data_IF_468181581473
#
_entry.id   IF_468181581473
#
_cell.length_a   1.000
_cell.length_b   1.000
_cell.length_c   1.000
_cell.angle_alpha   90.00
_cell.angle_beta   90.00
_cell.angle_gamma   90.00
#
_symmetry.space_group_name_H-M   'P 1'
#
loop_
_entity.id
_entity.type
_entity.pdbx_description
1 polymer ?
#
# COMPACT_ATOMS: atom_id res chain seq x y z
N UNK A 1 11.68 17.14 9.34
CA UNK A 1 12.30 16.65 7.64
C UNK A 1 10.82 16.53 7.21
N UNK A 2 10.63 16.92 6.10
CA UNK A 2 9.58 16.55 5.61
C UNK A 2 9.55 15.60 4.92
N UNK A 3 8.08 14.98 5.25
CA UNK A 3 7.91 13.64 4.39
C UNK A 3 7.71 13.64 2.85
N UNK A 4 8.88 13.09 1.98
CA UNK A 4 8.53 13.48 0.39
C UNK A 4 7.42 12.10 -0.11
N UNK A 5 6.60 12.64 0.31
CA UNK A 5 5.27 12.20 -0.52
C UNK A 5 4.92 12.26 -2.15
N UNK A 6 6.32 12.43 -2.94
CA UNK A 6 6.17 12.68 -4.37
C UNK A 6 6.36 11.39 -4.89
N UNK A 7 5.40 10.59 -5.61
CA UNK A 7 6.17 9.75 -6.30
C UNK A 7 7.25 9.77 -7.32
N UNK A 8 8.04 8.80 -6.92
CA UNK A 8 9.42 8.61 -8.04
C UNK A 8 9.30 8.57 -9.23
N UNK A 9 8.33 8.11 -9.86
CA UNK A 9 8.22 7.83 -11.78
C UNK A 9 7.26 9.03 -12.26
N UNK A 10 6.29 9.12 -11.11
CA UNK A 10 5.11 9.86 -12.39
C UNK A 10 5.08 11.61 -11.38
N UNK A 11 5.58 11.85 -10.42
CA UNK A 11 5.85 12.92 -9.58
C UNK A 11 4.28 13.11 -9.55
N UNK A 12 3.33 12.62 -8.96
CA UNK A 12 1.95 12.61 -8.47
C UNK A 12 1.91 12.68 -6.79
N UNK A 13 1.29 13.22 -6.39
CA UNK A 13 1.66 13.84 -4.76
C UNK A 13 0.52 12.37 -4.13
N UNK A 14 1.46 11.14 -3.48
CA UNK A 14 0.82 10.11 -3.11
C UNK A 14 -0.01 10.21 -1.68
N UNK A 15 0.06 11.32 -1.06
CA UNK A 15 -0.52 12.06 0.19
C UNK A 15 -2.00 12.73 -0.46
N UNK A 16 -2.46 12.67 -1.83
CA UNK A 16 -3.53 13.45 -2.17
C UNK A 16 -4.40 12.04 -2.48
N UNK A 17 -5.65 12.43 -2.07
CA UNK A 17 -6.75 11.29 -1.49
C UNK A 17 -5.95 9.85 -0.69
N UNK A 18 -6.75 8.67 -0.83
CA UNK A 18 -6.55 8.07 0.06
C UNK A 18 -6.06 6.30 -0.58
N UNK A 19 -6.22 5.97 -2.25
CA UNK A 19 -5.83 5.36 -3.28
C UNK A 19 -4.53 5.20 -3.71
N UNK A 20 -3.42 6.19 -2.98
CA UNK A 20 -2.39 5.89 -3.31
C UNK A 20 -0.95 5.58 -2.03
N UNK A 21 -2.18 5.71 -0.70
CA UNK A 21 -1.27 5.75 0.34
C UNK A 21 -1.54 4.05 0.74
N UNK A 22 -0.70 3.06 0.74
CA UNK A 22 -0.86 1.56 0.76
C UNK A 22 0.71 1.15 1.06
N UNK A 23 0.88 -0.39 2.06
CA UNK A 23 1.65 -1.02 2.44
C UNK A 23 1.84 -2.22 1.40
N UNK A 24 3.25 -2.43 0.71
CA UNK A 24 3.50 -3.71 0.93
C UNK A 24 4.21 -4.96 1.65
N UNK A 25 4.86 -5.95 1.36
CA UNK A 25 5.53 -6.75 1.93
C UNK A 25 7.07 -5.94 1.87
N UNK A 26 8.10 -6.32 2.66
CA UNK A 26 9.13 -5.91 2.62
C UNK A 26 10.25 -6.52 1.30
N UNK A 27 9.66 -7.92 0.93
CA UNK A 27 10.43 -8.77 -0.01
C UNK A 27 9.82 -7.81 -1.59
N UNK A 28 8.55 -7.22 -1.93
CA UNK A 28 8.43 -6.68 -3.02
C UNK A 28 8.71 -4.87 -2.66
N UNK A 29 8.79 -4.33 -1.45
CA UNK A 29 9.43 -3.20 -1.36
C UNK A 29 10.63 -3.21 -2.15
N UNK A 30 11.49 -3.70 -1.54
CA UNK A 30 12.87 -4.20 -1.42
C UNK A 30 13.20 -4.68 -3.36
N UNK A 31 12.47 -5.41 -4.04
CA UNK A 31 12.96 -5.84 -5.45
C UNK A 31 12.08 -4.92 -6.43
N UNK A 32 10.98 -3.89 -6.12
CA UNK A 32 10.14 -3.28 -6.96
C UNK A 32 10.13 -1.88 -6.76
N UNK A 33 10.35 -1.56 -5.15
CA UNK A 33 10.49 -0.31 -4.28
C UNK A 33 11.50 0.73 -4.54
N UNK A 34 11.57 1.80 -4.81
CA UNK A 34 12.61 2.98 -4.82
C UNK A 34 13.65 3.18 -3.40
N UNK A 35 13.44 2.54 -2.42
CA UNK A 35 14.51 2.71 -1.15
C UNK A 35 13.37 3.54 -0.11
N UNK A 36 14.63 4.87 -0.34
CA UNK A 36 13.55 5.94 -0.24
C UNK A 36 12.84 7.08 -0.67
N UNK A 37 11.22 6.97 -0.07
CA UNK A 37 10.41 7.49 -1.33
C UNK A 37 9.24 7.09 -0.99
N UNK A 38 8.57 7.15 -2.35
CA UNK A 38 7.11 6.54 -2.52
C UNK A 38 6.93 6.34 -4.04
N UNK A 39 6.40 5.73 -4.27
CA UNK A 39 5.57 5.38 -5.57
C UNK A 39 3.97 5.12 -5.27
N UNK A 40 3.13 5.31 -6.35
CA UNK A 40 2.28 5.58 -6.24
C UNK A 40 1.34 3.97 -6.28
N UNK A 41 0.13 3.97 -6.19
CA UNK A 41 -0.15 2.45 -6.41
C UNK A 41 -0.32 1.70 -8.06
N UNK A 42 -0.33 2.83 -8.91
CA UNK A 42 -0.36 1.97 -10.65
C UNK A 42 1.08 2.24 -10.83
N UNK A 43 2.06 2.96 -10.47
CA UNK A 43 4.03 2.83 -10.52
C UNK A 43 3.97 1.68 -10.15
N UNK A 44 3.76 1.26 -9.17
CA UNK A 44 4.39 0.10 -8.31
C UNK A 44 4.03 -1.12 -8.94
N UNK A 45 2.40 -0.89 -9.47
CA UNK A 45 1.75 -2.10 -10.06
C UNK A 45 2.74 -2.37 -11.70
N UNK A 46 2.98 -1.50 -12.09
CA UNK A 46 3.79 -1.25 -13.21
C UNK A 46 4.95 -2.29 -13.21
N UNK A 47 5.85 -1.37 -12.18
CA UNK A 47 7.37 -2.56 -11.64
C UNK A 47 6.97 -3.69 -11.50
N UNK A 48 6.20 -3.89 -10.32
CA UNK A 48 5.69 -5.32 -10.38
C UNK A 48 5.53 -6.36 -11.53
N UNK A 49 4.88 -5.67 -13.10
CA UNK A 49 4.68 -6.45 -14.22
C UNK A 49 3.55 -7.64 -14.20
N UNK A 50 3.00 -7.60 -13.23
CA UNK A 50 1.50 -8.15 -13.22
C UNK A 50 0.15 -7.62 -12.40
N UNK A 51 -0.73 -7.99 -12.42
CA UNK A 51 -2.36 -7.83 -11.07
C UNK A 51 -1.59 -8.33 -9.83
N UNK A 52 -1.85 -7.19 -8.83
CA UNK A 52 -1.77 -7.36 -7.78
C UNK A 52 -2.71 -8.88 -7.13
N UNK A 53 -2.09 -9.03 -6.01
CA UNK A 53 -2.70 -10.56 -5.28
C UNK A 53 -2.88 -10.30 -3.57
N UNK A 54 -3.62 -10.63 -3.01
CA UNK A 54 -3.80 -10.37 -1.34
C UNK A 54 -2.64 -10.63 -0.55
N UNK A 55 -1.64 -11.44 -0.89
CA UNK A 55 -0.60 -11.64 -0.30
C UNK A 55 0.73 -10.88 -0.63
N UNK A 56 0.65 -9.78 -1.53
CA UNK A 56 1.12 -8.37 -1.69
C UNK A 56 1.39 -7.54 -0.94
N UNK A 57 0.31 -7.32 -0.34
CA UNK A 57 -0.15 -6.84 0.91
C UNK A 57 0.06 -7.12 2.62
N UNK A 58 0.35 -6.09 3.03
CA UNK A 58 0.56 -6.14 4.53
C UNK A 58 -0.68 -6.06 5.24
N UNK A 59 -1.14 -7.17 6.33
CA UNK A 59 -2.63 -6.62 7.07
C UNK A 59 -1.74 -5.46 8.27
N UNK A 60 -2.25 -4.42 7.47
CA UNK A 60 -2.33 -3.06 8.44
C UNK A 60 -3.77 -2.30 8.03
N UNK A 61 -3.27 -1.27 8.96
CA UNK A 61 -4.68 -0.33 9.25
C UNK A 61 -4.90 0.59 7.59
N UNK A 62 -3.83 0.57 7.18
CA UNK A 62 -3.82 1.90 6.38
C UNK A 62 -4.45 1.16 4.67
N UNK A 63 -4.25 -0.50 5.02
CA UNK A 63 -4.25 -1.08 3.43
C UNK A 63 -5.88 -1.71 3.75
N UNK A 64 -6.10 -2.02 5.25
CA UNK A 64 -8.08 -2.71 5.64
C UNK A 64 -9.20 -1.19 5.72
N UNK A 65 -8.55 -0.36 6.23
CA UNK A 65 -9.57 0.74 6.50
C UNK A 65 -9.52 2.26 6.20
N UNK A 66 -8.47 2.44 5.03
CA UNK A 66 -8.13 3.82 4.72
C UNK A 66 -7.72 3.64 2.97
N UNK A 67 -7.73 2.61 3.15
CA UNK A 67 -7.22 2.78 0.67
C UNK A 67 -8.03 1.89 0.60
N UNK A 68 -9.10 2.29 -0.12
CA UNK A 68 -10.56 1.68 -0.75
C UNK A 68 -9.66 0.45 -2.01
N UNK A 69 -9.34 0.80 -2.71
CA UNK A 69 -8.56 -0.02 -3.93
C UNK A 69 -7.61 -1.23 -3.36
N UNK A 70 -6.70 -1.74 -2.63
CA UNK A 70 -6.60 -2.17 -1.98
C UNK A 70 -6.63 -3.40 -1.12
N UNK A 71 -7.80 -2.16 -0.10
CA UNK A 71 -8.77 -2.83 0.78
C UNK A 71 -9.90 -4.19 -0.43
N UNK A 72 -10.33 -3.81 -1.46
CA UNK A 72 -10.98 -4.44 -2.38
C UNK A 72 -9.96 -6.12 -2.91
N UNK A 73 -8.29 -5.58 -3.17
CA UNK A 73 -7.80 -6.27 -3.51
C UNK A 73 -7.55 -7.98 -2.53
N UNK A 74 -7.74 -7.08 -0.58
CA UNK A 74 -7.55 -8.04 -0.04
C UNK A 74 -8.27 -8.67 0.53
N UNK A 75 -9.45 -8.32 0.30
CA UNK A 75 -11.42 -8.96 0.81
C UNK A 75 -10.81 -9.66 2.23
N UNK A 76 -10.34 -8.39 2.68
CA UNK A 76 -10.21 -9.01 4.56
C UNK A 76 -11.58 -9.69 5.09
N UNK A 77 -11.25 -10.74 5.99
CA UNK A 77 -12.66 -11.24 6.67
C UNK A 77 -12.56 -10.08 7.68
N UNK A 78 -13.59 -10.82 8.32
CA UNK A 78 -14.07 -10.15 9.69
C UNK A 78 -13.32 -10.16 10.58
N UNK A 79 -12.77 -11.36 10.87
CA UNK A 79 -11.66 -12.12 11.61
C UNK A 79 -10.55 -11.49 12.25
N UNK A 80 -9.87 -11.40 10.58
CA UNK A 80 -8.67 -10.51 10.30
C UNK A 80 -8.97 -8.91 10.58
N UNK A 81 -9.99 -8.27 10.12
CA UNK A 81 -10.22 -6.87 10.76
C UNK A 81 -10.83 -6.77 11.81
N UNK A 82 -10.85 -7.36 12.91
CA UNK A 82 -11.40 -7.64 14.42
C UNK A 82 -9.79 -7.58 15.10
N UNK A 83 -9.44 -8.67 14.47
CA UNK A 83 -7.75 -8.55 14.80
C UNK A 83 -6.78 -7.54 14.99
N UNK A 84 -6.71 -6.59 13.72
CA UNK A 84 -5.96 -5.97 13.61
C UNK A 84 -6.70 -4.65 13.94
N UNK A 85 -8.24 -4.63 14.35
CA UNK A 85 -8.67 -3.76 15.23
C UNK A 85 -8.34 -4.05 17.03
N UNK A 86 -8.04 -5.15 17.23
CA UNK A 86 -7.47 -5.15 18.70
C UNK A 86 -5.94 -4.92 18.84
N UNK A 87 -5.21 -5.21 18.22
CA UNK A 87 -4.19 -5.04 18.22
C UNK A 87 -3.66 -3.45 18.19
N UNK A 88 -4.50 -2.41 17.69
CA UNK A 88 -4.23 -0.75 17.29
C UNK A 88 -4.78 0.07 18.64
N UNK A 89 -5.59 -0.92 19.13
CA UNK A 89 -6.38 -0.95 20.89
C UNK A 89 -5.04 -0.27 21.75
#
# INVERSE_FOLDING_TARGET
>A
MKRDYICRDCGIDTNKGKDNFYGVTEELWNKYGVGKGMLCLGCFKKRLGREFTREDFVPCVLNYFVNPIVRDIINPTEEECNDLRKKNR
#
